data_IF_379549328606
#
_entry.id   IF_379549328606
#
_cell.length_a   1.000
_cell.length_b   1.000
_cell.length_c   1.000
_cell.angle_alpha   90.00
_cell.angle_beta   90.00
_cell.angle_gamma   90.00
#
_symmetry.space_group_name_H-M   'P 1'
#
loop_
_entity.id
_entity.type
_entity.pdbx_description
1 polymer ?
#
# COMPACT_ATOMS: atom_id res chain seq x y z
N UNK A 1 12.00 3.32 -7.02
CA UNK A 1 11.06 2.03 -8.00
C UNK A 1 10.36 2.79 -8.94
N UNK A 2 9.67 3.88 -9.31
CA UNK A 2 8.53 4.70 -10.03
C UNK A 2 9.70 4.99 -11.08
N UNK A 3 10.92 5.27 -10.43
CA UNK A 3 12.00 5.74 -11.57
C UNK A 3 12.90 4.61 -12.17
N UNK A 4 12.46 3.27 -11.33
CA UNK A 4 13.40 2.20 -12.20
C UNK A 4 12.32 1.02 -12.70
N UNK A 5 11.47 0.95 -12.56
CA UNK A 5 10.11 0.39 -13.64
C UNK A 5 9.33 1.59 -13.87
N UNK A 6 10.07 1.83 -15.84
CA UNK A 6 9.07 2.34 -16.79
C UNK A 6 9.43 1.72 -17.46
N UNK A 7 9.02 1.78 -18.76
CA UNK A 7 8.85 1.95 -20.37
C UNK A 7 10.49 2.09 -20.76
N UNK A 8 10.48 3.24 -20.19
CA UNK A 8 12.48 3.37 -20.64
C UNK A 8 13.31 2.54 -20.06
N UNK A 9 13.11 2.27 -18.63
CA UNK A 9 13.81 1.62 -18.15
C UNK A 9 13.88 -0.02 -18.05
N UNK A 10 12.93 -0.46 -18.50
CA UNK A 10 12.55 -1.98 -19.13
C UNK A 10 13.43 -1.86 -20.31
N UNK A 11 12.95 -1.12 -21.48
CA UNK A 11 13.79 -1.34 -22.87
C UNK A 11 15.26 -0.98 -22.89
N UNK A 12 15.56 -0.22 -21.74
CA UNK A 12 17.37 -0.66 -21.60
C UNK A 12 17.80 -1.37 -21.11
N UNK A 13 17.02 -2.38 -20.66
CA UNK A 13 17.15 -3.87 -20.23
C UNK A 13 16.74 -5.12 -20.93
N UNK A 14 16.30 -4.86 -22.16
CA UNK A 14 15.48 -5.38 -23.16
C UNK A 14 14.90 -6.66 -22.68
N UNK A 15 13.48 -6.05 -21.53
CA UNK A 15 12.46 -6.33 -20.90
C UNK A 15 11.20 -5.90 -21.33
N UNK A 16 10.17 -6.66 -21.27
CA UNK A 16 8.85 -5.93 -21.40
C UNK A 16 7.99 -5.25 -20.30
N UNK A 17 8.00 -4.17 -20.39
CA UNK A 17 7.61 -3.03 -18.93
C UNK A 17 5.90 -3.93 -19.27
N UNK A 18 4.91 -3.94 -19.90
CA UNK A 18 3.64 -4.34 -19.31
C UNK A 18 3.60 -5.56 -18.65
N UNK A 19 4.79 -6.81 -19.35
CA UNK A 19 4.52 -7.89 -18.40
C UNK A 19 5.52 -7.29 -16.36
N UNK A 20 6.63 -6.56 -16.66
CA UNK A 20 6.71 -6.17 -15.40
C UNK A 20 5.68 -5.91 -14.07
N UNK A 21 5.34 -5.12 -14.83
CA UNK A 21 4.29 -4.16 -14.21
C UNK A 21 2.73 -5.57 -13.91
N UNK A 22 2.05 -6.15 -14.85
CA UNK A 22 1.40 -6.91 -14.37
C UNK A 22 1.53 -7.64 -13.56
N UNK A 23 2.89 -8.49 -13.41
CA UNK A 23 3.48 -9.52 -12.13
C UNK A 23 3.45 -8.48 -11.03
N UNK A 24 3.96 -7.55 -11.31
CA UNK A 24 4.06 -6.06 -10.05
C UNK A 24 2.78 -6.25 -9.06
N UNK A 25 1.99 -5.93 -9.97
CA UNK A 25 0.47 -5.19 -9.58
C UNK A 25 -0.37 -7.25 -8.98
N UNK A 26 -0.22 -7.79 -9.71
CA UNK A 26 -0.46 -9.11 -9.07
C UNK A 26 0.35 -9.80 -7.89
N UNK A 27 1.63 -9.48 -7.79
CA UNK A 27 2.32 -10.02 -6.44
C UNK A 27 1.93 -8.88 -5.43
N UNK A 28 1.88 -7.66 -5.33
CA UNK A 28 1.39 -6.50 -5.02
C UNK A 28 -0.61 -6.69 -4.07
N UNK A 29 -1.29 -7.38 -5.47
CA UNK A 29 -2.48 -7.63 -4.61
C UNK A 29 -2.32 -9.34 -3.97
N UNK A 30 -1.76 -9.92 -4.82
CA UNK A 30 -1.77 -11.13 -3.86
C UNK A 30 -0.84 -11.47 -2.63
N UNK A 31 0.07 -11.16 -2.76
CA UNK A 31 0.94 -10.41 -0.95
C UNK A 31 0.04 -10.10 0.18
N UNK A 32 -0.52 -8.84 -0.57
CA UNK A 32 -1.29 -8.12 0.13
C UNK A 32 -2.56 -8.98 0.75
N UNK A 33 -3.57 -9.91 -0.22
CA UNK A 33 -4.58 -10.91 0.13
C UNK A 33 -3.93 -11.79 1.16
N UNK A 34 -2.45 -12.63 1.04
CA UNK A 34 -2.34 -13.25 1.65
C UNK A 34 -2.50 -12.71 3.24
N UNK A 35 -1.17 -11.45 3.32
CA UNK A 35 -1.31 -11.11 4.93
C UNK A 35 -2.59 -10.63 5.37
N UNK A 36 -3.07 -9.98 4.15
CA UNK A 36 -4.63 -10.08 5.16
C UNK A 36 -5.59 -10.94 5.19
N UNK A 37 -5.81 -12.40 4.93
CA UNK A 37 -6.15 -13.65 5.11
C UNK A 37 -5.55 -13.86 6.43
N UNK A 38 -4.11 -13.48 6.65
CA UNK A 38 -3.36 -14.67 8.02
C UNK A 38 -3.70 -13.13 9.11
N UNK A 39 -4.05 -12.14 9.22
CA UNK A 39 -4.21 -11.23 10.17
C UNK A 39 -5.60 -11.10 10.02
N UNK A 40 -6.53 -11.50 9.11
CA UNK A 40 -8.29 -11.63 9.43
C UNK A 40 -8.17 -13.20 10.60
N UNK A 41 -7.93 -13.80 9.85
CA UNK A 41 -7.56 -15.15 11.01
C UNK A 41 -7.02 -15.14 12.38
N UNK A 42 -6.06 -14.24 12.47
CA UNK A 42 -5.67 -13.87 13.73
C UNK A 42 -6.47 -13.17 14.45
N UNK A 43 -7.52 -12.47 14.07
CA UNK A 43 -8.16 -11.67 14.43
C UNK A 43 -9.46 -12.23 15.00
N UNK A 44 -9.75 -13.39 14.01
CA UNK A 44 -10.78 -14.82 14.49
C UNK A 44 -10.19 -14.99 16.22
N UNK A 45 -8.79 -15.12 16.50
CA UNK A 45 -8.54 -15.89 17.35
C UNK A 45 -8.52 -15.06 18.84
N UNK A 46 -7.69 -13.92 18.49
CA UNK A 46 -7.27 -13.13 19.45
C UNK A 46 -8.24 -11.64 19.98
N UNK A 47 -9.20 -11.43 18.96
CA UNK A 47 -9.85 -10.77 19.45
C UNK A 47 -11.01 -11.10 20.33
N UNK A 48 -11.50 -10.52 22.05
CA UNK A 48 -12.69 -11.07 22.21
C UNK A 48 -13.78 -11.19 21.63
N UNK A 49 -14.74 -12.34 21.89
CA UNK A 49 -15.26 -12.48 21.52
C UNK A 49 -16.85 -11.62 21.83
N UNK A 50 -16.63 -10.78 23.11
CA UNK A 50 -17.37 -9.56 23.84
C UNK A 50 -16.77 -8.28 22.81
N UNK A 51 -15.92 -8.33 22.25
CA UNK A 51 -15.41 -7.08 21.04
C UNK A 51 -16.64 -7.13 19.85
N UNK A 52 -18.11 -6.95 19.89
CA UNK A 52 -19.07 -7.02 19.09
C UNK A 52 -18.59 -5.55 18.10
N UNK A 53 -19.43 -5.31 16.77
CA UNK A 53 -19.17 -4.54 15.46
C UNK A 53 -18.65 -3.17 16.02
N UNK A 54 -19.96 -2.53 17.18
CA UNK A 54 -19.30 -1.13 17.51
C UNK A 54 -17.79 -1.09 18.24
N UNK A 55 -17.60 -1.79 18.88
CA UNK A 55 -16.26 -1.69 19.56
C UNK A 55 -15.24 -2.56 18.30
N UNK A 56 -15.32 -2.72 17.39
CA UNK A 56 -14.70 -2.87 16.49
C UNK A 56 -14.38 -1.76 15.87
N UNK A 57 -15.29 -1.05 15.74
CA UNK A 57 -15.21 0.66 14.56
C UNK A 57 -14.73 1.47 15.51
N UNK A 58 -15.23 1.49 16.96
CA UNK A 58 -14.65 2.30 17.92
C UNK A 58 -13.03 2.15 17.77
N UNK A 59 -12.00 0.95 17.81
CA UNK A 59 -10.70 0.25 17.46
C UNK A 59 -10.02 0.63 16.12
N UNK A 60 -10.62 0.88 15.14
CA UNK A 60 -10.69 1.33 13.99
C UNK A 60 -10.37 2.81 13.93
N UNK A 61 -11.73 3.59 14.27
CA UNK A 61 -11.78 5.10 14.20
C UNK A 61 -10.64 5.64 14.82
N UNK A 62 -9.90 4.90 16.57
CA UNK A 62 -8.77 5.05 16.68
C UNK A 62 -7.54 4.90 16.14
N UNK A 63 -7.58 3.98 15.38
CA UNK A 63 -6.24 3.59 14.40
C UNK A 63 -6.36 4.74 13.46
N UNK A 64 -7.75 5.32 12.53
CA UNK A 64 -7.18 6.18 12.14
C UNK A 64 -7.01 7.39 12.39
N UNK A 65 -7.63 7.77 13.26
CA UNK A 65 -7.26 8.86 13.89
C UNK A 65 -5.52 9.24 13.92
N UNK A 66 -5.27 8.06 14.97
CA UNK A 66 -3.64 8.23 14.92
C UNK A 66 -3.18 8.13 13.61
N UNK A 67 -3.51 7.54 12.48
CA UNK A 67 -2.85 7.16 11.05
C UNK A 67 -3.03 9.11 10.76
N UNK A 68 -4.20 9.46 10.71
CA UNK A 68 -4.19 11.11 10.47
C UNK A 68 -3.15 11.82 11.40
N UNK A 69 -2.73 11.92 12.34
CA UNK A 69 -1.75 12.70 13.30
C UNK A 69 -0.48 12.64 12.77
N UNK A 70 -0.33 10.88 12.68
CA UNK A 70 1.42 10.50 12.37
C UNK A 70 1.38 10.92 10.89
N UNK A 71 0.41 10.95 9.60
CA UNK A 71 0.74 11.81 8.38
C UNK A 71 0.76 13.21 8.43
N UNK A 72 0.65 13.96 9.17
CA UNK A 72 0.12 15.59 9.75
C UNK A 72 1.48 15.73 10.56
N UNK A 73 2.48 14.74 11.27
CA UNK A 73 3.46 15.29 11.44
C UNK A 73 4.42 15.76 10.90
N UNK A 74 5.37 16.30 11.61
CA UNK A 74 6.59 16.82 10.69
C UNK A 74 7.83 15.57 10.79
N UNK A 75 7.36 14.63 11.77
CA UNK A 75 8.45 13.44 11.62
C UNK A 75 7.87 12.33 10.94
N UNK A 76 8.81 11.72 10.41
CA UNK A 76 8.51 10.88 9.46
C UNK A 76 7.46 9.11 10.17
N UNK A 77 6.59 9.18 9.41
CA UNK A 77 5.94 7.17 9.59
C UNK A 77 6.95 6.54 10.20
N UNK A 78 6.83 6.19 11.07
CA UNK A 78 7.72 4.83 11.10
C UNK A 78 7.75 3.71 11.17
N UNK A 79 8.78 2.24 11.14
CA UNK A 79 8.60 1.48 10.12
C UNK A 79 10.16 1.27 9.40
N UNK A 80 10.24 0.16 8.21
CA UNK A 80 11.17 -0.16 7.96
C UNK A 80 11.86 1.43 7.11
N UNK A 81 13.12 1.71 6.78
CA UNK A 81 14.20 2.38 5.60
C UNK A 81 14.23 2.15 4.73
N UNK A 82 14.75 0.60 4.48
CA UNK A 82 14.91 -0.04 3.32
C UNK A 82 14.34 0.18 2.10
N UNK A 83 14.53 0.03 0.96
CA UNK A 83 14.18 0.08 -0.54
C UNK A 83 14.22 -1.72 -0.93
N UNK A 84 13.69 -1.69 -1.85
CA UNK A 84 13.89 -3.34 -2.49
C UNK A 84 15.08 -3.29 -3.09
N UNK A 85 15.93 -4.71 -3.30
CA UNK A 85 17.09 -4.61 -3.07
C UNK A 85 17.49 -4.07 -4.63
N UNK A 86 17.66 -3.24 -5.60
CA UNK A 86 18.03 -2.62 -6.65
C UNK A 86 18.83 -3.91 -7.72
N UNK A 87 19.62 -4.48 -6.82
CA UNK A 87 20.52 -5.40 -7.90
C UNK A 87 19.42 -7.09 -8.72
N UNK A 88 18.14 -6.62 -8.18
CA UNK A 88 17.60 -7.55 -8.92
C UNK A 88 16.79 -7.23 -10.16
N UNK A 89 17.05 -6.10 -10.41
CA UNK A 89 16.76 -5.37 -12.23
C UNK A 89 17.55 -6.15 -13.11
N UNK A 90 19.32 -6.41 -12.63
CA UNK A 90 19.97 -6.78 -13.39
C UNK A 90 20.05 -8.11 -13.62
N UNK A 91 19.77 -8.77 -12.37
CA UNK A 91 20.07 -10.40 -11.98
C UNK A 91 19.25 -11.01 -12.41
N UNK A 92 17.66 -10.95 -12.48
CA UNK A 92 16.05 -11.40 -12.46
C UNK A 92 15.81 -11.00 -13.83
N UNK A 93 14.57 -11.56 -14.38
CA UNK A 93 13.55 -11.59 -15.76
C UNK A 93 12.48 -10.45 -14.76
N UNK A 94 12.30 -9.57 -16.10
CA UNK A 94 11.28 -8.41 -15.35
C UNK A 94 9.99 -9.11 -14.68
N UNK A 95 9.59 -10.06 -14.64
CA UNK A 95 7.89 -10.93 -14.22
C UNK A 95 8.49 -12.06 -12.72
N UNK A 96 9.77 -11.85 -11.98
CA UNK A 96 10.53 -12.35 -10.91
C UNK A 96 10.60 -11.17 -10.63
N UNK A 97 11.49 -10.09 -10.51
CA UNK A 97 11.60 -9.06 -9.96
C UNK A 97 10.00 -7.97 -9.91
N UNK A 98 9.58 -7.97 -10.75
CA UNK A 98 8.26 -7.98 -10.42
C UNK A 98 7.48 -8.23 -9.53
N UNK A 99 7.07 -8.99 -9.82
CA UNK A 99 6.37 -10.46 -8.73
C UNK A 99 6.90 -9.94 -7.43
N UNK A 100 8.22 -10.40 -6.86
CA UNK A 100 9.16 -10.24 -6.23
C UNK A 100 9.56 -8.58 -5.30
N UNK A 101 8.89 -7.41 -5.88
CA UNK A 101 8.90 -5.93 -5.47
C UNK A 101 7.14 -5.81 -5.49
N UNK A 102 7.00 -6.13 -6.22
CA UNK A 102 5.27 -6.03 -5.75
C UNK A 102 4.60 -6.89 -4.41
N UNK A 103 5.35 -8.63 -4.45
CA UNK A 103 5.05 -9.31 -3.05
C UNK A 103 5.44 -8.60 -1.73
N UNK A 104 6.61 -7.85 -1.86
CA UNK A 104 6.94 -7.04 -1.28
C UNK A 104 5.86 -5.24 -0.48
N UNK A 105 5.46 -4.90 -1.48
CA UNK A 105 4.97 -3.50 -1.56
C UNK A 105 3.30 -4.15 -1.10
N UNK A 106 3.20 -5.35 -1.21
CA UNK A 106 1.91 -6.20 -1.15
C UNK A 106 1.47 -5.82 0.40
N UNK A 107 2.99 -6.46 1.09
CA UNK A 107 3.03 -7.12 2.73
C UNK A 107 2.71 -5.27 3.36
N UNK A 108 3.25 -4.61 3.08
CA UNK A 108 2.87 -2.96 3.51
C UNK A 108 4.04 -2.93 4.85
N UNK A 109 5.11 -3.65 5.06
CA UNK A 109 5.82 -3.85 6.07
C UNK A 109 7.37 -4.07 6.24
N UNK A 110 7.23 -4.15 4.62
CA UNK A 110 8.97 -4.77 3.86
C UNK A 110 9.74 -3.38 3.54
N UNK A 111 9.10 -2.44 3.14
CA UNK A 111 9.73 -1.72 2.59
C UNK A 111 9.43 -0.43 3.22
N UNK A 112 10.11 0.59 2.74
CA UNK A 112 9.63 2.31 3.30
C UNK A 112 8.15 2.95 3.79
N UNK A 113 7.84 2.65 4.70
CA UNK A 113 6.38 3.13 4.59
C UNK A 113 5.90 4.83 4.73
N UNK A 114 5.20 5.18 3.48
CA UNK A 114 5.11 6.36 3.10
C UNK A 114 3.86 6.93 3.49
N UNK A 115 2.86 6.54 4.22
CA UNK A 115 1.75 6.55 5.37
C UNK A 115 1.27 5.81 6.17
N UNK A 116 1.06 6.46 7.29
CA UNK A 116 0.56 5.49 8.33
C UNK A 116 -0.88 5.02 7.49
N UNK A 117 -1.75 5.30 6.68
CA UNK A 117 -2.59 4.51 6.20
C UNK A 117 -2.46 2.60 5.94
N UNK A 118 -1.40 3.09 6.21
CA UNK A 118 -0.84 1.43 6.04
C UNK A 118 -0.95 0.93 7.29
N UNK A 119 -0.95 1.07 8.35
CA UNK A 119 -1.56 0.66 9.49
C UNK A 119 -2.66 0.93 10.07
N UNK A 120 -3.80 1.31 9.49
CA UNK A 120 -5.01 1.76 9.36
C UNK A 120 -5.65 0.44 9.03
N UNK A 121 -4.80 -0.36 7.53
CA UNK A 121 -5.44 -1.06 6.69
C UNK A 121 -4.93 -2.44 7.37
N UNK A 122 -4.05 -2.61 7.75
CA UNK A 122 -3.60 -3.69 8.91
C UNK A 122 -4.34 -3.94 10.07
N UNK A 123 -4.65 -2.77 10.76
CA UNK A 123 -5.84 -3.13 12.14
C UNK A 123 -7.12 -3.09 11.34
N UNK A 124 -7.57 -2.73 10.33
CA UNK A 124 -9.22 -2.86 9.21
C UNK A 124 -8.63 -4.51 9.18
N UNK A 125 -7.58 -4.71 8.41
CA UNK A 125 -7.62 -6.75 8.33
C UNK A 125 -7.77 -7.46 9.61
N UNK A 126 -6.75 -7.14 10.50
CA UNK A 126 -7.35 -8.01 11.74
C UNK A 126 -8.70 -7.81 12.64
N UNK A 127 -9.53 -6.48 12.35
CA UNK A 127 -10.71 -6.41 12.81
C UNK A 127 -11.58 -6.89 12.30
N UNK A 128 -11.70 -6.98 10.78
CA UNK A 128 -12.36 -8.04 9.91
C UNK A 128 -12.68 -9.04 10.77
N UNK A 129 -11.57 -9.81 11.43
CA UNK A 129 -12.25 -11.45 11.95
C UNK A 129 -11.99 -12.68 10.90
N UNK A 130 -11.68 -12.41 9.69
CA UNK A 130 -12.17 -13.54 8.65
C UNK A 130 -11.11 -13.54 7.83
N UNK A 131 -10.72 -14.90 7.00
CA UNK A 131 -10.12 -14.95 6.28
C UNK A 131 -10.14 -13.71 4.69
N UNK A 132 -11.51 -13.87 4.24
CA UNK A 132 -11.91 -13.27 3.28
C UNK A 132 -12.20 -11.83 3.34
N UNK A 133 -12.31 -11.27 4.56
CA UNK A 133 -12.33 -9.52 5.12
C UNK A 133 -11.23 -9.04 4.97
N UNK A 134 -10.44 -9.55 5.59
CA UNK A 134 -8.91 -9.39 5.87
C UNK A 134 -7.94 -9.38 4.00
N UNK A 135 -8.44 -10.67 3.43
CA UNK A 135 -7.90 -10.68 2.07
C UNK A 135 -8.09 -9.59 1.30
N UNK A 136 -9.73 -9.06 1.35
CA UNK A 136 -10.18 -8.45 0.37
C UNK A 136 -9.90 -6.74 0.79
N UNK A 137 -9.51 -6.45 2.08
CA UNK A 137 -9.14 -5.22 2.65
C UNK A 137 -7.40 -4.99 2.24
N UNK A 138 -6.62 -6.12 2.48
CA UNK A 138 -5.09 -5.90 2.09
C UNK A 138 -4.88 -6.42 0.70
N UNK A 139 -5.96 -7.00 -0.11
CA UNK A 139 -5.71 -6.97 -1.08
C UNK A 139 -6.07 -6.04 -2.20
N UNK A 140 -7.23 -5.27 -1.84
CA UNK A 140 -7.16 -3.85 -2.10
C UNK A 140 -6.56 -2.78 -2.46
N UNK A 141 -5.75 -3.05 -1.23
CA UNK A 141 -4.86 -1.90 -0.68
C UNK A 141 -3.34 -2.29 -1.46
N UNK A 142 -3.11 -3.31 -1.26
CA UNK A 142 -1.77 -3.87 -1.95
C UNK A 142 -2.30 -3.37 -3.95
N UNK A 143 -3.30 -3.55 -4.09
CA UNK A 143 -3.77 -3.54 -5.57
C UNK A 143 -3.70 -2.16 -6.22
N UNK A 144 -3.94 -1.33 -5.23
CA UNK A 144 -4.21 0.71 -5.44
C UNK A 144 -2.49 0.74 -5.95
N UNK A 145 -1.87 0.27 -4.31
CA UNK A 145 -0.69 0.46 -4.23
C UNK A 145 0.55 -0.12 -5.40
N UNK A 146 -0.07 -1.20 -5.94
CA UNK A 146 0.76 -1.55 -7.03
C UNK A 146 0.51 -0.85 -8.58
N UNK A 147 -0.59 -0.51 -8.57
CA UNK A 147 -1.49 0.02 -9.34
C UNK A 147 -0.39 1.80 -9.87
N UNK A 148 -0.23 2.13 -8.84
CA UNK A 148 0.51 3.63 -9.18
C UNK A 148 1.91 3.51 -10.28
N UNK A 149 1.99 2.14 -10.75
CA UNK A 149 3.49 1.86 -11.37
C UNK A 149 3.00 2.42 -13.27
N UNK A 150 1.46 2.10 -13.43
CA UNK A 150 0.86 2.94 -14.08
C UNK A 150 0.77 4.28 -14.57
N UNK A 151 0.97 5.35 -13.54
CA UNK A 151 1.77 6.37 -13.72
C UNK A 151 2.71 6.57 -14.17
N UNK A 152 3.71 5.75 -14.63
CA UNK A 152 5.05 5.81 -15.22
C UNK A 152 4.34 5.57 -16.59
N UNK A 153 3.64 4.80 -17.40
CA UNK A 153 3.32 4.29 -18.35
C UNK A 153 3.39 5.00 -19.66
N UNK A 154 4.07 6.50 -19.74
CA UNK A 154 4.25 7.15 -20.68
C UNK A 154 5.87 7.22 -20.55
N UNK A 155 6.60 7.30 -19.66
CA UNK A 155 7.89 7.33 -19.68
C UNK A 155 8.72 6.70 -20.66
N UNK A 156 9.26 7.06 -21.41
CA UNK A 156 9.72 6.67 -22.68
C UNK A 156 11.52 7.42 -22.88
N UNK A 157 11.55 8.63 -22.53
CA UNK A 157 12.35 9.49 -22.46
C UNK A 157 12.88 10.30 -21.20
N UNK A 158 13.68 10.41 -21.08
CA UNK A 158 14.66 11.04 -19.77
C UNK A 158 14.30 12.68 -18.99
N UNK A 159 13.73 13.14 -20.47
CA UNK A 159 12.70 14.13 -20.41
C UNK A 159 11.50 13.45 -19.17
N UNK A 160 10.63 13.06 -20.03
CA UNK A 160 9.61 12.48 -19.58
C UNK A 160 9.63 11.77 -17.83
N UNK A 161 10.60 11.22 -17.72
CA UNK A 161 10.98 10.81 -16.43
C UNK A 161 11.38 11.89 -15.45
N UNK A 162 11.92 13.12 -15.74
CA UNK A 162 12.63 14.28 -14.98
C UNK A 162 11.00 15.14 -14.70
N UNK A 163 10.47 15.24 -15.90
CA UNK A 163 8.59 16.38 -15.41
C UNK A 163 7.67 15.40 -14.75
N UNK A 164 7.85 13.57 -14.86
CA UNK A 164 7.07 13.15 -13.75
C UNK A 164 7.50 13.24 -12.37
N UNK A 165 8.73 12.84 -11.67
CA UNK A 165 9.06 13.38 -11.15
C UNK A 165 9.19 14.90 -9.97
N UNK A 166 9.05 15.80 -10.87
CA UNK A 166 8.78 17.07 -11.16
C UNK A 166 7.29 17.13 -10.29
N UNK A 167 5.89 16.89 -11.16
CA UNK A 167 4.72 16.45 -11.23
C UNK A 167 4.49 15.87 -9.38
N UNK A 168 5.06 14.71 -9.04
CA UNK A 168 5.01 13.77 -8.14
C UNK A 168 5.68 14.95 -6.85
N UNK A 169 6.53 15.72 -6.86
CA UNK A 169 6.94 16.60 -6.28
C UNK A 169 6.37 17.87 -5.71
N UNK A 170 5.77 18.84 -6.75
CA UNK A 170 4.53 19.63 -6.88
C UNK A 170 2.93 18.94 -6.36
N UNK A 171 2.43 17.68 -6.72
CA UNK A 171 1.53 16.80 -6.11
C UNK A 171 1.34 16.80 -4.78
N UNK A 172 2.70 16.27 -3.95
CA UNK A 172 3.18 15.69 -2.87
C UNK A 172 2.28 16.19 -1.72
N UNK A 173 1.93 17.77 -1.54
CA UNK A 173 1.29 17.77 -0.45
C UNK A 173 -0.12 18.13 -0.51
N UNK A 174 -0.62 17.38 -2.02
CA UNK A 174 -2.70 17.89 -2.47
C UNK A 174 -2.70 15.86 -1.94
N UNK A 175 -1.29 14.83 -2.36
CA UNK A 175 -1.91 13.92 -2.13
C UNK A 175 -1.62 13.38 -0.85
N UNK A 176 -0.84 14.10 0.07
CA UNK A 176 -1.03 13.87 1.69
C UNK A 176 -2.58 14.51 2.32
N UNK A 177 -2.57 15.63 1.68
CA UNK A 177 -3.94 16.01 2.62
C UNK A 177 -4.87 15.75 1.99
N UNK A 178 -5.13 14.92 0.85
CA UNK A 178 -6.40 13.70 -0.12
C UNK A 178 -6.48 12.42 0.70
N UNK A 179 -5.35 11.73 1.38
CA UNK A 179 -5.43 10.80 1.73
C UNK A 179 -5.60 10.80 3.60
N UNK A 180 -5.38 12.16 4.23
CA UNK A 180 -5.78 12.37 5.05
C UNK A 180 -6.91 12.57 5.31
N UNK A 181 -7.86 13.74 4.50
CA UNK A 181 -8.81 14.13 4.45
C UNK A 181 -9.91 12.21 4.25
N UNK A 182 -9.89 11.77 3.70
CA UNK A 182 -10.13 10.23 3.24
C UNK A 182 -9.89 9.42 4.32
N UNK A 183 -8.99 9.76 5.13
CA UNK A 183 -9.14 8.69 6.42
C UNK A 183 -9.60 9.30 7.72
N UNK A 184 -9.92 10.88 7.61
CA UNK A 184 -10.50 11.26 8.46
C UNK A 184 -11.94 11.31 7.83
N UNK A 185 -12.55 10.85 6.71
CA UNK A 185 -13.95 10.68 6.74
C UNK A 185 -14.15 9.15 7.16
N UNK A 186 -13.29 8.13 6.64
CA UNK A 186 -13.58 7.09 7.04
C UNK A 186 -13.58 6.91 8.67
N UNK A 187 -12.55 7.72 9.14
CA UNK A 187 -12.99 7.58 11.02
C UNK A 187 -14.22 8.19 11.36
N UNK A 188 -14.99 8.87 10.62
CA UNK A 188 -15.99 9.88 10.79
C UNK A 188 -17.20 8.67 10.68
N UNK A 189 -17.20 8.04 9.97
CA UNK A 189 -17.75 6.85 9.66
C UNK A 189 -17.89 5.60 10.19
N UNK A 190 -16.64 5.69 10.72
CA UNK A 190 -16.66 4.34 12.19
C UNK A 190 -16.83 4.94 13.42
N UNK A 191 -16.73 6.01 13.77
CA UNK A 191 -17.38 6.59 15.34
C UNK A 191 -18.65 6.69 14.89
N UNK A 192 -19.49 7.39 13.92
CA UNK A 192 -21.16 7.29 13.73
C UNK A 192 -21.57 5.76 13.80
N UNK A 193 -21.40 4.89 12.94
CA UNK A 193 -21.32 3.24 12.86
C UNK A 193 -21.19 2.59 14.60
N UNK A 194 -20.15 3.18 15.27
CA UNK A 194 -20.23 2.62 16.29
C UNK A 194 -21.20 3.16 17.62
N UNK A 195 -21.90 3.91 17.56
CA UNK A 195 -23.17 4.53 18.28
C UNK A 195 -24.59 4.62 18.01
N UNK A 196 -24.24 3.96 16.83
CA UNK A 196 -25.85 3.73 16.30
C UNK A 196 -25.80 1.93 16.58
#
# INVERSE_FOLDING_TARGET
MLASITPLGERGRHRHWGSTVAFFVAGSAGAGALAGAALGLAGKLVLPASLGAAGRLAVLALALLAAVALDSAPARVPGPRRQVDERWLDRYRGWVYGLGYGAQLGLGVTTVITSAATYAALVAALLAGSALGGAAILGCYGAIRGLTLLGAARVRTPRQLLELHARLARGRQRSARCGALLMAVVCALAVAGSVG
#
